data_IF_858267274403
#
_entry.id   IF_858267274403
#
_cell.length_a   1.000
_cell.length_b   1.000
_cell.length_c   1.000
_cell.angle_alpha   90.00
_cell.angle_beta   90.00
_cell.angle_gamma   90.00
#
_symmetry.space_group_name_H-M   'P 1'
#
loop_
_entity.id
_entity.type
_entity.pdbx_description
1 polymer ?
#
# COMPACT_ATOMS: atom_id res chain seq x y z
N UNK A 1 -5.08 26.95 11.94
CA UNK A 1 -6.70 27.55 10.97
C UNK A 1 -6.63 27.40 9.79
N UNK A 2 -5.69 28.09 9.30
CA UNK A 2 -5.25 28.20 7.59
C UNK A 2 -5.22 27.22 6.76
N UNK A 3 -5.11 26.17 7.13
CA UNK A 3 -5.33 24.84 6.28
C UNK A 3 -7.06 24.62 5.84
N UNK A 4 -8.12 24.69 6.31
CA UNK A 4 -8.93 24.82 5.95
C UNK A 4 -9.41 25.47 5.04
N UNK A 5 -9.48 26.84 5.57
CA UNK A 5 -9.95 27.50 4.16
C UNK A 5 -9.23 27.94 2.87
N UNK A 6 -8.07 27.17 3.18
CA UNK A 6 -7.09 27.16 1.80
C UNK A 6 -7.48 25.67 1.25
N UNK A 7 -7.66 24.36 1.98
CA UNK A 7 -8.34 23.22 1.31
C UNK A 7 -9.91 24.03 0.67
N UNK A 8 -10.15 24.26 1.84
CA UNK A 8 -12.11 24.86 1.21
C UNK A 8 -12.04 25.99 -0.62
N UNK A 9 -10.68 26.47 -0.38
CA UNK A 9 -11.10 27.31 -1.55
C UNK A 9 -10.69 26.73 -2.82
N UNK A 10 -9.74 26.30 -2.47
CA UNK A 10 -8.76 25.48 -3.90
C UNK A 10 -9.86 24.04 -4.51
N UNK A 11 -10.48 23.35 -3.30
CA UNK A 11 -11.42 22.17 -3.42
C UNK A 11 -12.71 23.45 -4.10
N UNK A 12 -13.27 23.91 -3.96
CA UNK A 12 -14.38 24.58 -4.86
C UNK A 12 -14.27 25.39 -6.04
N UNK A 13 -13.03 26.10 -6.07
CA UNK A 13 -12.99 26.57 -7.36
C UNK A 13 -12.29 25.56 -8.65
N UNK A 14 -11.87 24.42 -8.05
CA UNK A 14 -11.28 23.65 -8.72
C UNK A 14 -12.44 22.17 -8.89
N UNK A 15 -13.05 21.92 -8.13
CA UNK A 15 -14.14 20.81 -8.01
C UNK A 15 -15.30 22.09 -9.60
N UNK A 16 -15.23 23.50 -9.63
CA UNK A 16 -16.02 24.05 -10.38
C UNK A 16 -15.96 23.88 -11.46
N UNK A 17 -14.70 24.12 -11.74
CA UNK A 17 -14.28 23.77 -12.80
C UNK A 17 -14.06 22.61 -13.90
N UNK A 18 -13.90 21.55 -12.99
CA UNK A 18 -14.11 20.01 -13.50
C UNK A 18 -15.13 19.62 -13.77
N UNK A 19 -16.46 20.30 -13.20
CA UNK A 19 -18.03 20.13 -13.30
C UNK A 19 -17.98 20.65 -14.38
N UNK A 20 -17.74 21.53 -14.83
CA UNK A 20 -18.09 22.73 -16.10
C UNK A 20 -17.84 21.80 -17.12
N UNK A 21 -16.45 21.23 -17.18
CA UNK A 21 -15.48 20.62 -18.10
C UNK A 21 -16.39 19.37 -18.70
N UNK A 22 -16.59 18.67 -17.22
CA UNK A 22 -16.57 17.39 -17.79
C UNK A 22 -18.29 17.30 -17.83
N UNK A 23 -19.14 18.64 -17.42
CA UNK A 23 -20.41 18.82 -17.11
C UNK A 23 -21.07 17.48 -16.44
N UNK A 24 -20.30 17.20 -15.51
CA UNK A 24 -20.96 15.89 -14.26
C UNK A 24 -20.47 16.47 -12.71
N UNK A 25 -21.47 17.31 -12.14
CA UNK A 25 -21.86 17.63 -10.95
C UNK A 25 -21.28 17.11 -9.86
N UNK A 26 -20.86 15.29 -10.23
CA UNK A 26 -20.67 14.96 -9.19
C UNK A 26 -19.21 14.62 -8.93
N UNK A 27 -18.44 15.32 -9.76
CA UNK A 27 -16.51 15.49 -10.00
C UNK A 27 -16.20 16.41 -8.86
N UNK A 28 -14.96 16.49 -8.13
CA UNK A 28 -14.52 17.29 -6.90
C UNK A 28 -13.19 16.82 -7.23
N UNK A 29 -12.53 18.17 -6.83
CA UNK A 29 -11.12 17.84 -6.59
C UNK A 29 -10.53 18.79 -5.20
N UNK A 30 -9.32 18.65 -4.95
CA UNK A 30 -9.12 19.26 -3.41
C UNK A 30 -7.40 18.77 -3.02
N UNK A 31 -6.83 19.86 -2.51
CA UNK A 31 -5.25 19.50 -2.45
C UNK A 31 -4.34 18.04 -2.00
N UNK A 32 -5.83 17.56 -1.26
CA UNK A 32 -4.85 16.31 -0.98
C UNK A 32 -5.38 14.65 -2.00
N UNK A 33 -6.55 14.78 -2.09
CA UNK A 33 -7.67 14.19 -2.36
C UNK A 33 -7.38 13.77 -4.34
N UNK A 34 -7.21 14.68 -4.57
CA UNK A 34 -6.08 15.50 -6.37
C UNK A 34 -4.77 14.69 -6.49
N UNK A 35 -3.68 14.89 -5.72
CA UNK A 35 -2.43 14.27 -5.91
C UNK A 35 -2.81 12.58 -5.51
N UNK A 36 -3.77 12.12 -4.09
CA UNK A 36 -3.41 10.16 -3.81
C UNK A 36 -4.29 10.11 -4.85
N UNK A 37 -5.21 10.69 -5.74
CA UNK A 37 -5.77 9.52 -7.05
C UNK A 37 -4.75 9.90 -8.17
N UNK A 38 -3.94 10.91 -8.75
CA UNK A 38 -2.78 10.70 -9.09
C UNK A 38 -2.13 10.01 -9.05
N UNK A 39 -0.94 9.44 -7.54
CA UNK A 39 -0.45 8.24 -7.22
C UNK A 39 -0.95 6.85 -7.61
N UNK A 40 -2.64 7.13 -7.13
CA UNK A 40 -3.34 5.55 -7.72
C UNK A 40 -2.97 5.07 -8.84
N UNK A 41 -3.39 6.65 -9.88
CA UNK A 41 -3.21 6.26 -11.49
C UNK A 41 -1.96 6.17 -11.99
N UNK A 42 -0.86 6.45 -11.15
CA UNK A 42 0.80 6.19 -12.10
C UNK A 42 0.90 5.15 -11.46
N UNK A 43 0.75 4.51 -10.26
CA UNK A 43 0.61 3.29 -9.81
C UNK A 43 -0.13 1.94 -10.56
N UNK A 44 -1.00 2.45 -10.76
CA UNK A 44 -1.85 1.55 -11.88
C UNK A 44 -1.33 1.68 -13.43
N UNK A 45 -0.50 2.93 -14.40
CA UNK A 45 -0.05 2.56 -15.47
C UNK A 45 1.11 1.31 -15.21
N UNK A 46 2.47 2.39 -13.96
CA UNK A 46 3.56 1.03 -13.71
C UNK A 46 3.17 -0.43 -13.50
N UNK A 47 1.93 -0.77 -12.75
CA UNK A 47 1.67 -2.17 -12.65
C UNK A 47 1.14 -2.76 -14.20
N UNK A 48 0.63 -1.86 -15.21
CA UNK A 48 0.22 -2.39 -16.53
C UNK A 48 1.02 -2.44 -17.39
N UNK A 49 2.35 -2.08 -16.65
CA UNK A 49 3.32 -1.78 -17.87
C UNK A 49 4.34 -2.60 -17.21
N UNK A 50 4.52 -3.21 -16.18
CA UNK A 50 5.45 -3.78 -15.58
C UNK A 50 5.21 -5.39 -15.30
N UNK A 51 4.10 -5.92 -16.11
CA UNK A 51 3.63 -6.91 -16.42
C UNK A 51 5.00 -7.76 -16.54
N UNK A 52 5.16 -9.12 -16.10
CA UNK A 52 6.32 -10.02 -16.66
C UNK A 52 5.55 -11.25 -16.25
N UNK A 53 6.18 -12.47 -17.07
CA UNK A 53 6.04 -13.85 -16.84
C UNK A 53 6.71 -14.47 -15.39
N UNK A 54 6.37 -15.05 -14.96
CA UNK A 54 6.86 -15.78 -14.13
C UNK A 54 7.06 -17.49 -14.01
N UNK A 55 7.60 -18.20 -13.93
CA UNK A 55 7.80 -19.53 -14.05
C UNK A 55 7.65 -20.22 -12.20
N UNK A 56 6.31 -21.05 -12.26
CA UNK A 56 6.61 -21.49 -10.40
C UNK A 56 6.60 -22.78 -10.93
N UNK A 57 8.27 -23.31 -10.01
CA UNK A 57 8.17 -24.64 -10.45
C UNK A 57 7.95 -25.43 -8.84
N UNK A 58 7.63 -26.67 -8.74
CA UNK A 58 7.56 -27.31 -7.24
C UNK A 58 8.19 -28.63 -7.70
N UNK A 59 9.05 -28.77 -7.13
CA UNK A 59 10.07 -29.76 -6.80
C UNK A 59 9.32 -30.95 -5.78
N UNK A 60 10.20 -31.85 -6.66
CA UNK A 60 9.44 -33.36 -5.98
C UNK A 60 9.61 -33.85 -4.16
N UNK A 61 11.02 -32.61 -4.01
CA UNK A 61 10.72 -32.52 -1.84
C UNK A 61 9.90 -31.16 -1.59
N UNK A 62 9.05 -30.93 -2.70
CA UNK A 62 7.96 -29.58 -1.93
C UNK A 62 8.43 -28.28 -1.73
N UNK A 63 9.75 -28.42 -2.40
CA UNK A 63 10.44 -26.52 -2.87
C UNK A 63 9.51 -26.11 -3.92
N UNK A 64 9.13 -24.80 -3.20
CA UNK A 64 8.94 -24.24 -4.52
C UNK A 64 9.93 -23.08 -4.82
N UNK A 65 10.10 -23.07 -6.15
CA UNK A 65 10.92 -22.05 -6.77
C UNK A 65 10.17 -20.83 -8.19
N UNK A 66 10.12 -19.80 -7.76
CA UNK A 66 9.45 -18.85 -8.45
C UNK A 66 11.00 -17.87 -9.80
N UNK A 67 10.87 -18.53 -10.84
CA UNK A 67 11.67 -17.85 -11.44
C UNK A 67 11.00 -16.67 -12.37
N UNK A 68 11.62 -14.98 -12.36
CA UNK A 68 11.19 -13.78 -13.42
C UNK A 68 11.39 -14.67 -14.94
N UNK A 69 10.96 -15.11 -15.55
CA UNK A 69 11.19 -14.75 -16.99
C UNK A 69 11.14 -13.49 -18.21
N UNK A 70 10.43 -12.16 -17.32
CA UNK A 70 10.54 -11.11 -18.14
C UNK A 70 9.24 -11.18 -19.32
N UNK A 71 9.20 -10.08 -19.78
CA UNK A 71 7.76 -10.24 -20.79
C UNK A 71 7.87 -10.87 -21.65
N UNK A 72 8.82 -11.68 -22.49
CA UNK A 72 8.77 -12.71 -23.50
C UNK A 72 8.47 -13.92 -23.31
N UNK A 73 8.77 -14.00 -21.89
CA UNK A 73 8.81 -15.65 -21.38
C UNK A 73 7.09 -16.44 -21.74
N UNK A 74 6.40 -15.94 -22.68
CA UNK A 74 5.26 -16.69 -22.12
C UNK A 74 4.94 -17.93 -22.81
N UNK A 75 6.80 -18.45 -24.01
CA UNK A 75 6.54 -19.83 -24.67
C UNK A 75 7.25 -21.01 -24.33
N UNK A 76 8.10 -20.25 -22.22
CA UNK A 76 9.43 -20.74 -21.95
C UNK A 76 8.74 -22.53 -21.41
N UNK A 77 8.89 -23.28 -21.55
CA UNK A 77 8.87 -24.65 -21.24
C UNK A 77 9.48 -24.94 -20.01
N UNK A 78 8.46 -25.53 -19.16
CA UNK A 78 9.59 -25.71 -17.48
C UNK A 78 11.12 -26.75 -17.91
N UNK A 79 11.89 -26.59 -17.25
CA UNK A 79 12.74 -27.59 -17.62
C UNK A 79 12.31 -28.82 -16.66
N UNK A 80 13.15 -30.02 -17.28
CA UNK A 80 13.26 -30.99 -16.64
C UNK A 80 13.98 -31.62 -15.65
N UNK A 81 14.78 -30.83 -14.75
CA UNK A 81 15.22 -30.93 -14.21
C UNK A 81 15.97 -29.68 -13.31
N UNK A 82 16.27 -29.23 -11.79
CA UNK A 82 16.61 -28.29 -11.35
C UNK A 82 17.79 -28.96 -10.58
N UNK A 83 19.22 -28.25 -10.59
CA UNK A 83 19.99 -28.33 -10.03
C UNK A 83 20.69 -27.45 -8.84
N UNK A 84 20.84 -27.71 -7.52
CA UNK A 84 20.90 -27.02 -6.46
C UNK A 84 22.77 -26.97 -6.33
N UNK A 85 23.13 -25.47 -6.29
CA UNK A 85 24.68 -25.22 -6.65
C UNK A 85 25.03 -24.86 -5.52
N UNK A 86 24.84 -24.21 -4.96
CA UNK A 86 25.29 -23.80 -3.37
C UNK A 86 23.30 -23.94 -2.26
N UNK A 87 24.13 -24.17 -0.86
CA UNK A 87 23.53 -24.14 -0.06
C UNK A 87 24.30 -23.60 1.40
N UNK A 88 23.72 -22.24 1.52
CA UNK A 88 24.49 -21.65 2.93
C UNK A 88 23.40 -21.90 4.02
N UNK A 89 24.04 -21.90 5.21
CA UNK A 89 23.33 -21.77 6.90
C UNK A 89 23.57 -20.50 6.95
N UNK A 90 22.29 -19.47 7.39
CA UNK A 90 22.88 -18.48 7.75
C UNK A 90 21.88 -17.89 9.57
N UNK A 91 23.02 -17.72 10.50
CA UNK A 91 22.27 -17.26 10.85
C UNK A 91 21.98 -16.16 11.19
N UNK A 92 20.83 -15.50 11.84
CA UNK A 92 20.25 -14.06 11.79
C UNK A 92 19.19 -13.52 13.00
N UNK A 93 20.31 -12.22 13.89
CA UNK A 93 19.60 -11.69 14.49
C UNK A 93 18.58 -11.00 14.67
N UNK A 94 16.99 -11.22 14.51
CA UNK A 94 15.76 -10.21 14.47
C UNK A 94 15.63 -9.98 15.40
N UNK A 95 15.94 -8.34 15.15
CA UNK A 95 15.46 -7.19 15.97
C UNK A 95 13.50 -7.20 16.02
N UNK A 96 13.12 -6.80 17.57
CA UNK A 96 11.75 -6.24 17.30
C UNK A 96 11.61 -5.25 16.78
N UNK A 97 10.05 -5.13 16.14
CA UNK A 97 9.77 -3.92 15.27
C UNK A 97 9.47 -2.75 16.83
N UNK A 98 9.69 -1.91 16.01
CA UNK A 98 9.57 -1.02 16.73
C UNK A 98 8.06 -0.28 16.98
N UNK A 99 7.94 0.26 18.23
CA UNK A 99 6.40 1.34 18.71
C UNK A 99 5.79 1.32 17.18
N UNK A 100 4.30 1.60 17.09
CA UNK A 100 3.11 1.30 16.06
C UNK A 100 3.28 3.68 16.50
N UNK A 101 3.81 3.90 15.12
CA UNK A 101 3.18 4.81 14.44
C UNK A 101 1.66 5.40 14.54
N UNK A 102 1.22 6.42 14.11
CA UNK A 102 -0.26 6.40 13.29
C UNK A 102 -0.09 6.20 11.87
N UNK A 103 0.42 6.83 11.23
CA UNK A 103 0.74 6.86 9.50
C UNK A 103 1.75 5.63 8.94
N UNK A 104 2.50 5.76 9.55
CA UNK A 104 3.61 4.42 9.27
C UNK A 104 3.00 2.94 9.46
N UNK A 105 2.47 2.61 10.87
CA UNK A 105 2.47 1.07 10.39
C UNK A 105 1.05 0.71 11.15
N UNK A 106 0.36 1.61 12.20
CA UNK A 106 -0.53 1.22 12.49
C UNK A 106 -2.12 0.96 11.94
N UNK A 107 -2.13 1.89 10.91
CA UNK A 107 -3.13 1.89 9.56
C UNK A 107 -2.89 0.43 8.60
N UNK A 108 -1.39 0.34 8.65
CA UNK A 108 -0.87 -0.43 7.37
C UNK A 108 -1.51 -1.70 8.37
N UNK A 109 -1.07 -2.05 9.22
CA UNK A 109 -0.92 -3.61 10.21
C UNK A 109 -2.90 -3.78 10.20
N UNK A 110 -3.46 -2.82 10.92
CA UNK A 110 -4.79 -2.67 11.06
C UNK A 110 -5.50 -3.54 9.41
N UNK A 111 -4.93 -2.92 8.46
CA UNK A 111 -5.30 -2.92 6.93
C UNK A 111 -5.56 -4.20 6.79
N UNK A 112 -3.94 -5.10 7.13
CA UNK A 112 -3.66 -5.90 6.49
C UNK A 112 -4.05 -7.39 7.30
N UNK A 113 -4.02 -7.39 9.02
CA UNK A 113 -4.01 -8.01 9.46
C UNK A 113 -5.94 -8.23 10.23
N UNK A 114 -6.81 -6.87 10.56
CA UNK A 114 -7.65 -7.16 11.11
C UNK A 114 -8.99 -6.88 9.41
N UNK A 115 -8.42 -6.64 8.54
CA UNK A 115 -9.14 -5.83 7.18
C UNK A 115 -10.36 -4.58 7.65
N UNK A 116 -9.69 -4.00 8.85
CA UNK A 116 -10.03 -2.47 9.08
C UNK A 116 -9.93 -0.98 8.12
N UNK A 117 -10.99 -0.68 7.88
CA UNK A 117 -10.27 0.67 7.20
C UNK A 117 -9.84 1.83 7.98
N UNK A 118 -9.00 2.80 7.26
CA UNK A 118 -8.57 3.63 7.88
C UNK A 118 -9.24 4.48 8.93
N UNK A 119 -10.63 4.94 9.08
CA UNK A 119 -11.57 5.91 9.46
C UNK A 119 -11.69 4.76 10.27
N UNK A 120 -12.48 3.22 10.31
CA UNK A 120 -12.68 2.96 11.33
C UNK A 120 -11.38 2.27 12.25
N UNK A 121 -10.15 2.07 12.19
CA UNK A 121 -9.30 1.81 13.06
C UNK A 121 -8.82 2.78 13.32
N UNK A 122 -9.16 4.39 13.11
CA UNK A 122 -8.95 5.81 13.92
C UNK A 122 -9.55 5.94 14.95
N UNK A 123 -11.27 5.71 14.39
CA UNK A 123 -12.19 5.61 15.25
C UNK A 123 -12.26 4.49 16.80
N UNK A 124 -11.61 3.42 15.91
CA UNK A 124 -11.31 2.74 17.41
C UNK A 124 -9.94 3.27 18.26
N UNK A 125 -9.16 3.31 17.72
CA UNK A 125 -8.15 3.91 18.43
C UNK A 125 -8.24 5.40 19.23
N UNK A 126 -9.36 6.03 19.03
CA UNK A 126 -9.39 7.48 20.03
C UNK A 126 -10.30 6.57 20.84
N UNK A 127 -11.33 5.66 20.86
CA UNK A 127 -12.27 5.31 21.75
C UNK A 127 -11.16 4.58 22.44
N UNK A 128 -9.90 3.45 22.40
CA UNK A 128 -9.39 2.86 23.12
C UNK A 128 -8.60 4.22 24.00
N UNK A 129 -8.03 4.95 23.43
CA UNK A 129 -7.51 5.93 24.09
C UNK A 129 -7.82 6.86 24.78
N UNK A 130 -9.30 7.06 25.04
CA UNK A 130 -10.32 7.56 25.55
C UNK A 130 -10.71 6.63 27.26
N UNK A 131 -10.60 5.29 26.85
CA UNK A 131 -10.95 4.37 27.82
C UNK A 131 -9.40 4.43 28.47
N UNK A 132 -8.53 5.11 28.07
CA UNK A 132 -6.93 4.93 28.98
C UNK A 132 -6.32 3.69 28.75
N UNK A 133 -6.22 2.92 27.70
CA UNK A 133 -6.30 1.34 27.10
C UNK A 133 -4.76 1.63 26.22
N UNK A 134 -4.14 2.71 25.43
CA UNK A 134 -3.60 3.13 24.99
C UNK A 134 -2.89 4.90 24.81
N UNK A 135 -2.10 5.09 24.45
CA UNK A 135 -1.13 6.47 24.70
C UNK A 135 -2.18 7.15 23.17
N UNK A 136 -1.88 8.29 23.05
CA UNK A 136 -2.32 8.85 22.08
C UNK A 136 -1.73 8.77 20.67
N UNK A 137 -2.73 7.94 19.57
CA UNK A 137 -2.15 7.07 18.56
C UNK A 137 -2.29 7.93 17.51
N UNK A 138 -2.28 9.50 17.52
CA UNK A 138 -2.17 9.99 16.28
C UNK A 138 -0.16 11.13 16.54
N UNK A 139 0.54 10.11 16.29
CA UNK A 139 2.40 10.25 16.79
C UNK A 139 2.43 9.55 15.28
N UNK A 140 3.51 10.51 15.17
CA UNK A 140 4.67 10.07 13.80
C UNK A 140 6.08 9.98 14.73
N UNK A 141 6.09 10.23 16.10
CA UNK A 141 7.35 9.63 16.44
C UNK A 141 7.55 8.36 17.24
N UNK A 142 8.09 7.25 16.62
CA UNK A 142 8.28 5.77 17.89
C UNK A 142 8.67 6.57 19.23
N UNK A 143 7.78 5.99 20.04
CA UNK A 143 8.46 6.18 21.15
C UNK A 143 8.26 4.67 22.34
#
# INVERSE_FOLDING_TARGET
RGSRIEDSWIGFELSGELQRVFENRNLSAGRVQTPVLGWIIERYKEFSESEVYFLGLTLENGLQVTVELGKDGKDVEPPEYVTVEDVQLEERELNPAPPYTTGGKLLRDASTFLKLSAPETMRLAQDLFEMGLITYHRTEVPR
#
